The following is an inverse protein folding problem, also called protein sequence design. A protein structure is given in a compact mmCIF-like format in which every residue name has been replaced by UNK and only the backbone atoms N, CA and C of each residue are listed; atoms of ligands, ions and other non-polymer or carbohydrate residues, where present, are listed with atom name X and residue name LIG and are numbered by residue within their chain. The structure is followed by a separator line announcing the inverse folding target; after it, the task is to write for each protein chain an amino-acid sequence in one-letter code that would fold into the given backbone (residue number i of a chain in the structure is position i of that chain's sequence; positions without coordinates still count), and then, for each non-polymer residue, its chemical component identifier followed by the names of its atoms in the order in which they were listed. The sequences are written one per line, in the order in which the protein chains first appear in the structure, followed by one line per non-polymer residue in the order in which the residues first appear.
data_IF_734688189501
#
_entry.id   IF_734688189501
#
_cell.length_a   1.000
_cell.length_b   1.000
_cell.length_c   1.000
_cell.angle_alpha   90.00
_cell.angle_beta   90.00
_cell.angle_gamma   90.00
#
_symmetry.space_group_name_H-M   'P 1'
#
loop_
_entity.id
_entity.type
_entity.pdbx_description
1 polymer ?
#
# COMPACT_ATOMS: atom_id res chain seq x y z
N UNK A 1 27.83 0.89 -11.97
CA UNK A 1 27.61 2.38 -12.20
C UNK A 1 28.58 2.97 -10.53
N UNK A 2 28.97 3.74 -11.40
CA UNK A 2 29.84 4.18 -10.11
C UNK A 2 29.47 5.93 -9.91
N UNK A 3 28.01 5.56 -9.37
CA UNK A 3 26.98 6.47 -8.78
C UNK A 3 26.81 6.38 -7.24
N UNK A 4 26.86 7.07 -6.13
CA UNK A 4 26.77 7.16 -5.59
C UNK A 4 25.35 8.38 -5.10
N UNK A 5 24.44 8.08 -3.80
CA UNK A 5 23.65 9.02 -3.70
C UNK A 5 23.74 9.30 -2.19
N UNK A 6 24.02 10.92 -1.99
CA UNK A 6 24.13 11.14 -1.17
C UNK A 6 22.56 12.18 -0.30
N UNK A 7 22.50 11.99 0.63
CA UNK A 7 21.24 12.93 1.24
C UNK A 7 21.34 14.11 2.27
N UNK A 8 21.08 15.06 2.19
CA UNK A 8 21.21 16.10 2.89
C UNK A 8 19.79 16.62 3.98
N UNK A 9 19.77 16.73 5.04
CA UNK A 9 18.59 17.07 6.04
C UNK A 9 18.15 18.70 5.67
N UNK A 10 16.76 18.65 5.52
CA UNK A 10 16.46 20.31 4.63
C UNK A 10 15.41 20.64 5.66
N UNK A 11 14.95 21.50 6.06
CA UNK A 11 13.80 22.77 6.57
C UNK A 11 13.77 21.42 8.65
N UNK A 12 15.05 21.52 8.93
CA UNK A 12 14.96 21.22 10.29
C UNK A 12 14.71 19.95 10.11
N UNK A 13 14.93 18.65 9.25
CA UNK A 13 14.53 17.62 9.34
C UNK A 13 13.39 17.23 7.96
N UNK A 14 12.46 18.22 7.82
CA UNK A 14 11.37 17.71 7.31
C UNK A 14 11.34 17.20 6.35
N UNK A 15 12.22 17.01 5.79
CA UNK A 15 12.79 16.46 4.18
C UNK A 15 14.22 16.51 3.98
N UNK A 16 14.52 15.65 3.26
CA UNK A 16 16.00 15.46 2.63
C UNK A 16 16.33 15.71 1.29
N UNK A 17 17.25 16.53 0.66
CA UNK A 17 17.48 16.06 -0.39
C UNK A 17 18.30 15.78 -1.08
N UNK A 18 17.92 14.60 -1.81
CA UNK A 18 19.08 13.85 -2.56
C UNK A 18 19.96 14.37 -3.81
N UNK A 19 20.84 13.47 -3.37
CA UNK A 19 22.19 14.16 -4.74
C UNK A 19 22.75 13.04 -5.15
N UNK A 20 23.08 13.12 -6.17
CA UNK A 20 23.39 12.11 -6.96
C UNK A 20 25.10 12.51 -7.13
N UNK A 21 26.21 11.50 -6.84
CA UNK A 21 27.14 11.92 -6.98
C UNK A 21 28.09 10.64 -7.66
N UNK A 22 29.75 11.06 -8.35
CA UNK A 22 30.15 10.16 -9.06
C UNK A 22 31.11 9.56 -7.05
N UNK A 23 31.19 8.43 -7.82
CA UNK A 23 32.12 7.48 -6.64
C UNK A 23 33.60 8.32 -7.05
N UNK A 24 34.12 8.69 -6.27
CA UNK A 24 35.58 9.21 -5.88
C UNK A 24 35.71 10.77 -6.30
N UNK A 25 34.49 11.59 -6.31
CA UNK A 25 34.30 12.58 -5.88
C UNK A 25 34.05 12.76 -4.78
N UNK A 26 34.17 14.28 -4.01
CA UNK A 26 34.55 14.80 -2.78
C UNK A 26 32.22 14.39 -2.71
N UNK A 27 32.24 13.66 -2.13
CA UNK A 27 30.77 12.97 -1.57
C UNK A 27 30.29 14.34 -0.58
N UNK A 28 30.97 14.82 0.16
CA UNK A 28 30.46 15.80 0.94
C UNK A 28 30.03 17.09 0.39
N UNK A 29 30.63 17.69 -0.56
CA UNK A 29 29.93 18.67 -0.81
C UNK A 29 29.65 18.53 -2.55
N UNK A 30 29.71 17.75 -3.12
CA UNK A 30 29.66 17.10 -4.74
C UNK A 30 28.06 16.76 -5.16
N UNK A 31 28.11 16.49 -6.09
CA UNK A 31 26.72 16.20 -6.50
C UNK A 31 25.24 17.00 -7.47
N UNK A 32 24.77 16.23 -7.73
CA UNK A 32 22.81 17.06 -8.52
C UNK A 32 22.04 16.24 -7.63
N UNK A 33 21.50 17.65 -7.52
CA UNK A 33 20.13 17.36 -6.68
C UNK A 33 19.23 16.39 -7.58
N UNK A 34 18.65 15.43 -7.33
CA UNK A 34 18.20 14.42 -8.50
C UNK A 34 16.56 14.13 -7.20
N UNK A 35 16.51 14.79 -6.31
CA UNK A 35 15.15 14.68 -5.30
C UNK A 35 15.05 14.60 -4.47
N UNK A 36 13.38 14.44 -3.57
CA UNK A 36 13.63 14.67 -2.19
C UNK A 36 12.98 13.17 -1.25
N UNK A 37 13.65 12.83 -0.03
CA UNK A 37 12.97 11.99 1.02
C UNK A 37 12.29 12.75 1.39
N UNK A 38 10.82 12.45 2.07
CA UNK A 38 9.73 13.28 2.82
C UNK A 38 8.72 11.60 3.46
N UNK A 39 9.24 11.87 4.63
CA UNK A 39 8.06 10.72 5.83
C UNK A 39 6.66 11.41 5.46
N UNK A 40 5.77 10.50 5.81
CA UNK A 40 4.05 10.43 5.57
C UNK A 40 4.43 11.19 6.85
N UNK A 41 4.69 10.64 8.50
CA UNK A 41 4.51 11.85 9.41
C UNK A 41 4.91 12.92 9.68
N UNK A 42 5.58 13.73 8.45
CA UNK A 42 5.47 15.26 8.26
C UNK A 42 5.15 15.84 6.90
N UNK A 43 3.87 15.25 6.82
CA UNK A 43 2.83 15.80 5.93
C UNK A 43 2.38 17.71 6.54
N UNK A 44 1.93 17.69 7.75
CA UNK A 44 1.24 19.16 8.12
C UNK A 44 2.56 19.88 7.79
N UNK A 45 3.97 19.34 8.55
CA UNK A 45 4.85 19.98 7.88
C UNK A 45 5.52 20.78 6.96
N UNK A 46 5.03 19.66 6.03
CA UNK A 46 5.48 20.17 4.68
C UNK A 46 5.13 20.91 4.13
N UNK A 47 3.31 21.59 3.72
CA UNK A 47 2.33 22.69 3.48
C UNK A 47 3.08 23.62 4.07
N UNK A 48 3.93 23.85 5.22
CA UNK A 48 4.79 25.49 5.26
C UNK A 48 6.18 25.35 4.16
N UNK A 49 6.57 24.30 3.43
CA UNK A 49 7.91 24.12 2.82
C UNK A 49 7.83 24.05 1.13
N UNK A 50 5.99 23.77 1.24
CA UNK A 50 5.61 22.73 -0.46
C UNK A 50 6.40 23.68 -1.42
N UNK A 51 6.58 24.83 -1.46
CA UNK A 51 7.24 25.79 -2.25
C UNK A 51 8.21 26.02 -3.34
N UNK A 52 9.24 25.21 -1.85
CA UNK A 52 10.64 24.93 -1.73
C UNK A 52 10.89 23.28 -3.51
N UNK A 53 9.54 22.77 -3.02
CA UNK A 53 9.52 21.53 -3.84
C UNK A 53 8.71 21.59 -5.20
N UNK A 54 8.71 22.44 -5.57
CA UNK A 54 7.78 23.39 -6.92
C UNK A 54 8.37 22.39 -8.40
N UNK A 55 9.42 21.83 -7.83
CA UNK A 55 10.17 20.96 -9.42
C UNK A 55 9.74 19.61 -9.57
N UNK A 56 9.42 19.00 -8.18
CA UNK A 56 8.74 17.82 -7.96
C UNK A 56 7.80 17.43 -9.15
N UNK A 57 8.20 16.26 -10.14
CA UNK A 57 7.64 16.17 -11.62
C UNK A 57 7.13 14.62 -11.01
N UNK A 58 7.37 13.67 -10.17
CA UNK A 58 6.69 12.39 -9.87
C UNK A 58 7.07 12.23 -8.26
N UNK A 59 6.40 11.55 -7.76
CA UNK A 59 6.34 10.45 -6.32
C UNK A 59 5.97 9.70 -6.31
N UNK A 60 7.01 9.01 -5.74
CA UNK A 60 7.35 7.22 -5.89
C UNK A 60 7.19 7.24 -3.80
N UNK A 61 6.07 6.12 -3.94
CA UNK A 61 5.53 5.38 -2.54
C UNK A 61 5.99 4.33 -2.44
N UNK A 62 7.77 3.65 -1.73
CA UNK A 62 8.10 2.83 -2.02
C UNK A 62 7.66 2.13 -0.39
N UNK A 63 7.08 0.77 -0.10
CA UNK A 63 6.74 -0.29 0.30
C UNK A 63 5.11 0.33 1.25
N UNK A 64 4.23 0.91 0.43
CA UNK A 64 3.40 0.86 0.82
C UNK A 64 2.11 -0.11 1.35
N UNK A 65 2.75 -1.29 1.46
CA UNK A 65 2.10 -2.04 2.25
C UNK A 65 2.99 -2.64 3.52
N UNK A 66 2.42 -2.39 4.58
CA UNK A 66 3.13 -2.52 5.96
C UNK A 66 3.12 -4.42 5.98
N UNK A 67 4.17 -5.03 5.89
CA UNK A 67 4.34 -6.60 6.18
C UNK A 67 3.52 -6.45 7.84
N UNK A 68 3.73 -5.78 9.39
CA UNK A 68 3.06 -5.86 9.99
C UNK A 68 1.68 -5.37 10.19
N UNK A 69 0.95 -4.84 9.52
CA UNK A 69 -0.26 -4.51 9.20
C UNK A 69 -0.01 -2.91 10.12
N UNK A 70 1.18 -2.26 10.36
CA UNK A 70 0.86 -1.34 11.32
C UNK A 70 1.04 0.02 10.04
N UNK A 71 0.06 0.75 10.22
CA UNK A 71 0.47 2.22 9.21
C UNK A 71 0.17 3.01 10.57
N UNK A 72 0.69 4.23 9.46
CA UNK A 72 0.70 5.81 11.00
C UNK A 72 -1.04 5.86 10.52
N UNK A 73 -1.10 6.63 12.00
CA UNK A 73 -2.53 7.34 11.89
C UNK A 73 -3.13 8.38 11.03
N UNK A 74 -3.89 8.02 9.93
CA UNK A 74 -4.60 8.58 9.15
C UNK A 74 -3.29 8.72 8.07
N UNK A 75 -2.93 7.55 7.73
CA UNK A 75 -1.70 7.97 6.47
C UNK A 75 -1.91 8.17 4.79
N UNK A 76 -3.36 7.63 4.42
CA UNK A 76 -4.07 7.77 3.24
C UNK A 76 -4.23 9.16 3.34
N UNK A 77 -4.85 9.48 4.00
CA UNK A 77 -5.32 11.36 4.08
C UNK A 77 -3.39 12.03 4.33
N UNK A 78 -2.64 11.78 4.92
CA UNK A 78 -1.56 12.12 4.92
C UNK A 78 -0.22 12.08 3.04
N UNK A 79 -0.56 10.74 3.07
CA UNK A 79 -0.59 10.91 1.30
C UNK A 79 -1.24 11.86 0.17
N UNK A 80 -2.15 11.72 0.73
CA UNK A 80 -3.44 12.96 -0.29
C UNK A 80 -2.70 14.31 -0.05
N UNK A 81 -2.65 14.38 1.43
CA UNK A 81 -2.03 16.17 1.92
C UNK A 81 -0.40 16.91 1.47
N UNK A 82 0.41 15.55 1.51
CA UNK A 82 1.16 15.67 0.32
C UNK A 82 1.09 16.20 -0.98
N UNK A 83 0.60 14.98 -2.15
CA UNK A 83 0.10 15.20 -2.83
C UNK A 83 -0.47 16.54 -3.47
N UNK A 84 -1.56 17.16 -2.77
CA UNK A 84 -2.21 18.34 -2.65
C UNK A 84 -1.37 19.04 -2.49
N UNK A 85 -0.17 19.30 -1.82
CA UNK A 85 0.53 20.18 -1.33
C UNK A 85 1.70 20.31 -2.47
N UNK A 86 2.35 19.31 -2.81
CA UNK A 86 3.06 19.25 -4.31
C UNK A 86 2.49 19.82 -5.49
N UNK A 87 1.48 19.31 -5.80
CA UNK A 87 0.44 19.14 -6.75
C UNK A 87 0.09 20.97 -6.73
N UNK A 88 0.25 21.66 -5.76
CA UNK A 88 -0.52 23.28 -6.42
C UNK A 88 0.64 24.15 -7.05
N UNK A 89 -0.30 24.54 -8.12
CA UNK A 89 0.50 25.47 -9.21
C UNK A 89 0.65 26.71 -8.77
N UNK A 90 1.15 27.35 -9.37
CA UNK A 90 0.64 28.76 -9.35
C UNK A 90 -0.70 29.14 -10.00
N UNK A 91 -1.54 30.13 -9.00
CA UNK A 91 -2.58 30.78 -9.60
C UNK A 91 -3.62 29.29 -9.20
N UNK A 92 -4.68 29.32 -10.10
CA UNK A 92 -5.74 28.74 -10.42
C UNK A 92 -5.22 26.66 -10.85
N UNK A 93 -4.10 26.66 -10.91
CA UNK A 93 -3.91 25.37 -12.09
C UNK A 93 -3.16 24.70 -11.02
N UNK A 94 -3.67 23.31 -11.29
CA UNK A 94 -3.47 22.25 -10.67
C UNK A 94 -1.86 21.32 -11.62
N UNK A 95 -0.95 21.06 -11.05
CA UNK A 95 -0.09 20.05 -11.99
C UNK A 95 -0.37 19.21 -11.65
N UNK A 96 -0.22 18.39 -12.71
CA UNK A 96 -0.20 16.92 -12.89
C UNK A 96 1.03 16.34 -12.21
N UNK A 97 0.69 15.27 -11.13
CA UNK A 97 1.60 14.91 -10.34
C UNK A 97 1.30 13.53 -10.06
N UNK A 98 1.83 12.25 -11.13
CA UNK A 98 1.74 11.28 -10.38
C UNK A 98 2.21 10.74 -10.06
N UNK A 99 1.40 9.71 -8.86
CA UNK A 99 2.49 8.90 -7.78
C UNK A 99 2.46 7.12 -8.11
N UNK A 100 3.37 6.81 -8.28
CA UNK A 100 3.83 5.67 -8.24
C UNK A 100 4.00 4.83 -7.25
N UNK A 101 3.02 4.11 -6.74
CA UNK A 101 3.48 3.36 -5.25
C UNK A 101 3.70 1.49 -5.65
N UNK A 102 4.70 1.77 -4.90
CA UNK A 102 5.48 0.31 -4.86
C UNK A 102 5.15 -0.83 -3.79
N UNK A 103 5.30 -1.80 -3.99
CA UNK A 103 5.14 -3.17 -2.67
C UNK A 103 5.23 -4.30 -2.69
N UNK A 104 5.37 -4.94 -2.57
CA UNK A 104 5.08 -6.26 -2.33
C UNK A 104 3.49 -6.72 -1.84
N UNK A 105 2.91 -8.18 -1.90
CA UNK A 105 1.63 -8.41 -1.80
C UNK A 105 1.52 -8.61 -0.56
N UNK A 106 1.24 -7.74 0.36
CA UNK A 106 0.70 -8.11 1.88
C UNK A 106 -0.66 -8.38 2.27
N UNK A 107 -1.12 -7.33 2.26
CA UNK A 107 -2.77 -7.57 2.39
C UNK A 107 -3.24 -7.03 1.05
N UNK A 108 -4.63 -6.94 1.04
CA UNK A 108 -5.59 -6.52 -0.10
C UNK A 108 -6.72 -6.11 0.41
N UNK A 109 -6.58 -6.13 2.16
CA UNK A 109 -7.42 -4.89 2.80
C UNK A 109 -6.38 -3.57 3.87
N UNK A 110 -5.43 -3.39 2.88
CA UNK A 110 -4.83 -2.49 3.14
C UNK A 110 -5.32 -1.12 3.44
N UNK A 111 -5.08 0.00 3.76
CA UNK A 111 -5.48 1.26 3.93
C UNK A 111 -6.13 1.34 2.34
N UNK A 112 -4.91 1.75 1.13
CA UNK A 112 -4.91 2.36 0.14
C UNK A 112 -6.06 1.61 -0.43
N UNK A 113 -6.45 0.30 -0.47
CA UNK A 113 -7.02 -0.80 -1.26
C UNK A 113 -8.15 -0.79 -0.71
N UNK A 114 -8.39 -0.25 0.09
CA UNK A 114 -10.11 -0.33 0.70
C UNK A 114 -10.31 1.48 0.30
N UNK A 115 -9.50 1.96 0.44
CA UNK A 115 -9.89 3.59 0.03
C UNK A 115 -9.95 3.79 -1.68
N UNK A 116 -9.22 3.27 -2.42
CA UNK A 116 -9.33 2.91 -3.75
C UNK A 116 -10.21 1.88 -4.18
N UNK A 117 -11.16 1.30 -3.24
CA UNK A 117 -12.47 -0.03 -3.90
C UNK A 117 -11.67 -1.10 -4.72
N UNK A 118 -10.36 -1.20 -5.02
CA UNK A 118 -9.57 -1.96 -4.87
C UNK A 118 -10.19 -3.84 -4.54
N UNK A 119 -9.79 -3.52 -2.72
CA UNK A 119 -9.98 -4.98 -2.33
C UNK A 119 -11.51 -6.06 -2.55
N UNK A 120 -12.71 -5.33 -2.99
CA UNK A 120 -13.70 -5.61 -3.30
C UNK A 120 -13.49 -6.07 -4.93
N UNK A 121 -12.88 -5.82 -6.16
CA UNK A 121 -12.78 -6.46 -7.62
C UNK A 121 -11.53 -6.78 -7.61
N UNK A 122 -10.44 -7.23 -6.55
CA UNK A 122 -9.16 -7.88 -6.80
C UNK A 122 -9.50 -9.50 -6.73
N UNK A 123 -9.33 -10.12 -8.17
CA UNK A 123 -9.38 -11.21 -7.81
C UNK A 123 -8.37 -12.08 -8.07
N UNK A 124 -7.66 -13.79 -7.66
CA UNK A 124 -6.86 -14.13 -8.10
C UNK A 124 -5.53 -14.12 -9.34
N UNK A 125 -6.22 -14.04 -10.56
CA UNK A 125 -6.27 -14.04 -11.48
C UNK A 125 -5.96 -12.89 -12.57
N UNK A 126 -6.09 -11.62 -11.53
CA UNK A 126 -5.98 -10.05 -11.64
C UNK A 126 -4.51 -9.47 -12.15
N UNK A 127 -4.28 -9.40 -13.10
CA UNK A 127 -3.03 -8.45 -13.39
C UNK A 127 -3.07 -6.94 -13.39
N UNK A 128 -3.99 -6.58 -14.18
CA UNK A 128 -4.57 -5.11 -14.46
C UNK A 128 -5.72 -4.47 -13.44
N UNK A 129 -6.08 -3.69 -13.40
CA UNK A 129 -7.34 -3.08 -12.32
C UNK A 129 -7.34 -1.54 -12.29
N UNK A 130 -8.31 -1.04 -13.46
CA UNK A 130 -8.24 0.66 -13.76
C UNK A 130 -9.76 0.91 -12.66
N UNK A 131 -9.26 2.10 -12.15
CA UNK A 131 -10.08 2.87 -11.52
C UNK A 131 -10.22 4.55 -11.95
N UNK A 132 -10.99 5.00 -11.67
CA UNK A 132 -10.72 6.28 -12.11
C UNK A 132 -9.74 7.35 -11.28
N UNK A 133 -9.04 7.54 -12.10
CA UNK A 133 -7.25 8.10 -11.80
C UNK A 133 -6.47 7.34 -10.99
N UNK A 134 -6.84 6.05 -11.59
CA UNK A 134 -5.65 5.10 -11.22
C UNK A 134 -5.70 3.85 -11.79
N UNK A 135 -4.45 2.97 -11.78
CA UNK A 135 -4.15 2.02 -12.31
C UNK A 135 -3.01 1.08 -11.73
N UNK A 136 -3.49 -0.35 -11.02
CA UNK A 136 -3.16 -1.05 -10.21
C UNK A 136 -2.52 -2.02 -11.22
N UNK A 137 -1.43 -2.77 -10.91
CA UNK A 137 -0.95 -3.96 -11.89
C UNK A 137 -0.31 -5.01 -10.48
N UNK A 138 -0.84 -5.67 -10.79
CA UNK A 138 0.64 -6.85 -10.12
C UNK A 138 1.22 -7.76 -11.10
N UNK A 139 2.35 -7.30 -10.87
CA UNK A 139 3.51 -7.03 -11.56
C UNK A 139 4.36 -8.68 -10.91
N UNK A 140 4.77 -9.48 -11.89
CA UNK A 140 5.82 -11.23 -11.47
C UNK A 140 6.71 -10.81 -12.64
N UNK A 141 7.80 -10.83 -11.79
CA UNK A 141 9.24 -10.99 -12.26
C UNK A 141 9.34 -12.19 -12.51
N UNK A 142 9.27 -13.36 -13.62
CA UNK A 142 9.58 -15.05 -13.76
C UNK A 142 11.10 -14.69 -13.05
N UNK A 143 11.76 -14.30 -13.94
CA UNK A 143 13.50 -14.55 -13.49
C UNK A 143 14.27 -14.13 -12.15
N UNK A 144 13.47 -13.11 -11.69
CA UNK A 144 14.03 -13.05 -10.38
C UNK A 144 13.84 -13.60 -9.26
N UNK A 145 11.93 -14.42 -9.60
CA UNK A 145 11.26 -15.16 -8.65
C UNK A 145 12.33 -16.39 -8.49
N UNK A 146 12.85 -17.01 -9.43
CA UNK A 146 13.34 -18.37 -10.12
C UNK A 146 14.92 -18.19 -9.40
N UNK A 147 15.45 -17.11 -9.34
CA UNK A 147 16.82 -16.21 -8.45
C UNK A 147 16.94 -16.48 -7.51
N UNK A 148 16.09 -15.87 -6.79
CA UNK A 148 15.25 -15.69 -5.42
C UNK A 148 15.04 -17.11 -4.79
N UNK A 149 14.29 -18.04 -5.44
CA UNK A 149 13.77 -19.41 -5.27
C UNK A 149 15.04 -20.61 -4.93
N UNK A 150 16.04 -20.36 -5.73
CA UNK A 150 16.95 -21.23 -5.84
C UNK A 150 18.41 -20.46 -5.22
N UNK A 151 18.64 -19.81 -4.71
CA UNK A 151 19.01 -19.12 -3.71
C UNK A 151 19.56 -20.31 -2.70
N UNK A 152 20.38 -20.07 -1.82
CA UNK A 152 20.81 -21.70 -1.24
C UNK A 152 20.09 -21.29 0.30
N UNK A 153 19.86 -19.80 0.67
CA UNK A 153 19.19 -19.74 1.90
C UNK A 153 17.80 -19.97 1.56
N UNK A 154 17.35 -19.75 0.39
CA UNK A 154 15.38 -19.72 0.60
C UNK A 154 15.32 -21.45 0.07
N UNK A 155 16.53 -21.96 -0.28
CA UNK A 155 16.15 -23.38 -0.46
C UNK A 155 16.05 -24.31 1.25
N UNK A 156 16.91 -23.53 1.83
CA UNK A 156 16.73 -24.17 2.90
C UNK A 156 15.38 -23.97 4.41
N UNK A 157 14.47 -22.35 3.48
CA UNK A 157 13.65 -22.20 4.28
C UNK A 157 12.21 -22.37 3.54
N UNK A 158 12.29 -22.86 2.42
CA UNK A 158 11.63 -23.21 1.38
C UNK A 158 10.21 -23.79 1.70
N UNK A 159 9.69 -24.11 2.86
CA UNK A 159 8.46 -24.40 4.13
C UNK A 159 8.22 -23.43 4.51
N UNK A 160 9.02 -22.28 4.49
CA UNK A 160 8.21 -21.04 5.33
C UNK A 160 7.17 -19.99 4.28
N UNK A 161 6.54 -19.95 4.90
CA UNK A 161 5.53 -19.25 4.17
C UNK A 161 5.90 -17.38 3.40
N UNK A 162 6.83 -16.94 4.55
CA UNK A 162 8.30 -15.71 3.93
C UNK A 162 8.73 -16.04 3.00
N UNK A 163 9.00 -17.29 2.69
CA UNK A 163 9.76 -17.52 1.32
C UNK A 163 8.68 -17.15 0.01
N UNK A 164 7.41 -17.80 -0.09
CA UNK A 164 6.54 -17.55 -0.92
C UNK A 164 6.02 -16.59 -1.30
N UNK A 165 5.82 -15.75 -0.59
CA UNK A 165 5.71 -13.98 -0.46
C UNK A 165 6.76 -13.65 -0.89
N UNK A 166 7.76 -13.89 -0.24
CA UNK A 166 8.88 -12.99 -1.32
C UNK A 166 9.25 -13.41 -2.53
N UNK A 167 9.02 -14.60 -3.24
CA UNK A 167 9.38 -15.17 -4.33
C UNK A 167 8.32 -15.28 -5.22
N UNK A 168 7.00 -15.74 -4.49
CA UNK A 168 6.28 -16.09 -5.66
C UNK A 168 4.73 -14.80 -5.70
N UNK A 169 4.87 -14.22 -5.58
CA UNK A 169 3.93 -12.99 -5.60
C UNK A 169 2.37 -13.37 -4.90
N UNK A 170 2.64 -14.04 -3.44
CA UNK A 170 1.65 -15.08 -2.84
C UNK A 170 1.70 -13.76 -1.21
N UNK A 171 0.35 -12.89 -1.33
CA UNK A 171 -0.01 -12.24 -0.35
C UNK A 171 0.33 -12.74 1.05
N UNK A 172 1.19 -12.24 1.93
CA UNK A 172 1.91 -12.47 3.40
C UNK A 172 0.95 -13.25 4.21
N UNK A 173 -0.46 -11.46 4.60
CA UNK A 173 -0.89 -11.96 5.96
C UNK A 173 -2.85 -12.40 5.03
N UNK A 174 -2.77 -13.03 3.85
CA UNK A 174 -4.02 -12.96 3.45
C UNK A 174 -3.95 -14.37 2.50
N UNK A 175 -3.83 -15.41 3.51
CA UNK A 175 -3.95 -16.70 2.76
C UNK A 175 -5.10 -17.13 2.48
N UNK A 176 -6.46 -16.50 2.65
CA UNK A 176 -7.46 -16.77 1.60
C UNK A 176 -8.20 -15.28 1.65
N UNK A 177 -7.17 -14.81 0.78
CA UNK A 177 -7.78 -13.27 0.22
C UNK A 177 -8.65 -13.33 -1.14
N UNK A 178 -8.84 -14.17 -1.69
CA UNK A 178 -10.07 -14.36 -2.62
C UNK A 178 -11.10 -15.54 -2.48
N UNK A 179 -11.29 -16.09 -0.81
CA UNK A 179 -11.90 -17.31 -0.39
C UNK A 179 -13.38 -16.74 -1.12
N UNK A 180 -14.27 -17.55 -2.38
CA UNK A 180 -15.11 -17.90 -2.59
C UNK A 180 -16.90 -17.76 -1.36
N UNK A 181 -17.66 -17.46 -1.59
CA UNK A 181 -19.09 -17.56 -0.78
C UNK A 181 -18.82 -19.25 -0.67
N UNK A 182 -19.10 -19.81 0.45
CA UNK A 182 -19.14 -21.45 0.52
C UNK A 182 -20.54 -21.89 -0.11
N UNK A 183 -20.67 -22.95 -0.43
CA UNK A 183 -21.96 -23.63 -1.02
C UNK A 183 -22.83 -24.10 -0.10
N UNK A 184 -22.22 -24.22 1.36
CA UNK A 184 -23.09 -24.87 2.19
C UNK A 184 -23.88 -24.38 3.05
N UNK A 185 -24.95 -24.83 3.81
CA UNK A 185 -25.59 -24.33 4.44
C UNK A 185 -25.13 -23.35 5.84
N UNK A 186 -25.60 -22.55 5.51
CA UNK A 186 -24.87 -21.28 6.51
C UNK A 186 -25.82 -20.67 8.22
N UNK A 187 -25.36 -20.95 9.00
CA UNK A 187 -26.55 -20.61 9.92
C UNK A 187 -25.73 -18.70 10.31
N UNK A 188 -26.86 -18.09 10.57
CA UNK A 188 -26.61 -16.53 10.41
C UNK A 188 -26.29 -16.42 12.10
N UNK A 189 -25.08 -15.55 12.16
CA UNK A 189 -24.69 -15.30 13.72
C UNK A 189 -24.92 -13.72 14.32
N UNK A 190 -24.42 -12.92 13.31
CA UNK A 190 -25.14 -11.79 13.48
C UNK A 190 -25.20 -10.66 12.59
N UNK A 191 -25.79 -9.75 12.77
CA UNK A 191 -25.78 -8.65 12.07
C UNK A 191 -24.86 -7.57 12.14
N UNK A 192 -23.77 -6.95 11.12
CA UNK A 192 -22.32 -6.18 11.89
C UNK A 192 -22.48 -4.81 10.77
N UNK A 193 -22.63 -3.84 11.86
CA UNK A 193 -22.68 -2.44 11.66
C UNK A 193 -21.46 -1.97 11.46
N UNK A 194 -20.82 -0.87 9.96
CA UNK A 194 -19.26 -0.74 10.38
C UNK A 194 -20.43 0.30 9.05
N UNK A 195 -19.62 1.70 9.77
CA UNK A 195 -20.06 3.00 9.48
C UNK A 195 -21.32 3.12 8.84
N UNK A 196 -21.83 3.34 7.56
CA UNK A 196 -23.58 3.26 7.10
C UNK A 196 -23.66 1.94 6.42
N UNK A 197 -23.14 1.24 6.57
CA UNK A 197 -23.46 -0.10 5.39
C UNK A 197 -23.71 -1.18 6.79
N UNK A 198 -24.44 -2.56 6.58
CA UNK A 198 -24.64 -3.50 7.71
C UNK A 198 -24.41 -4.86 6.48
N UNK A 199 -24.07 -5.70 7.18
CA UNK A 199 -23.41 -7.04 7.18
C UNK A 199 -23.91 -7.82 7.68
N UNK A 200 -24.20 -8.99 6.99
CA UNK A 200 -24.15 -10.54 7.46
C UNK A 200 -23.31 -11.07 7.99
N UNK A 201 -23.41 -11.74 8.94
CA UNK A 201 -22.35 -12.99 9.27
C UNK A 201 -22.48 -14.11 9.65
N UNK A 202 -21.68 -14.87 8.69
CA UNK A 202 -22.72 -16.66 8.96
C UNK A 202 -21.67 -17.38 9.01
N UNK A 203 -21.95 -18.18 9.95
CA UNK A 203 -20.51 -19.84 9.72
C UNK A 203 -21.77 -20.44 8.63
N UNK A 204 -20.41 -21.30 8.26
CA UNK A 204 -19.95 -22.91 7.52
C UNK A 204 -19.66 -23.57 8.44
N UNK A 205 -20.33 -24.08 8.93
CA UNK A 205 -19.99 -25.11 9.76
C UNK A 205 -18.98 -26.12 9.35
N UNK A 206 -19.86 -27.03 8.27
CA UNK A 206 -19.17 -27.98 7.56
C UNK A 206 -17.38 -27.40 7.08
N UNK A 207 -17.62 -26.73 6.40
CA UNK A 207 -16.07 -25.82 6.46
C UNK A 207 -14.98 -25.14 7.36
N UNK A 208 -15.77 -24.81 8.59
CA UNK A 208 -15.15 -23.82 9.21
C UNK A 208 -15.16 -23.27 9.25
N UNK A 209 -15.69 -22.29 8.33
CA UNK A 209 -15.85 -20.95 7.93
C UNK A 209 -16.59 -19.95 8.65
N UNK A 210 -16.04 -18.61 9.03
CA UNK A 210 -17.09 -17.17 9.06
C UNK A 210 -16.88 -16.44 7.83
N UNK A 211 -17.98 -15.98 7.11
CA UNK A 211 -18.20 -15.50 6.46
C UNK A 211 -19.35 -14.49 5.76
N UNK A 212 -18.70 -12.76 5.83
CA UNK A 212 -19.46 -11.79 5.33
C UNK A 212 -20.19 -11.55 4.30
N UNK A 213 -21.51 -11.16 4.38
CA UNK A 213 -21.86 -10.85 3.35
C UNK A 213 -22.81 -9.21 3.19
N UNK A 214 -23.50 -8.95 2.41
CA UNK A 214 -24.16 -7.31 2.01
C UNK A 214 -25.31 -8.21 2.13
N UNK A 215 -25.59 -8.99 2.71
CA UNK A 215 -27.55 -9.82 2.85
C UNK A 215 -27.96 -9.62 4.16
N UNK A 216 -27.54 -8.52 4.83
CA UNK A 216 -28.14 -8.67 6.26
C UNK A 216 -29.52 -8.47 6.82
N UNK A 217 -29.89 -9.12 7.74
CA UNK A 217 -31.32 -9.21 8.06
C UNK A 217 -30.83 -8.08 9.38
N UNK A 218 -31.60 -7.54 9.33
CA UNK A 218 -32.10 -6.42 10.50
C UNK A 218 -32.85 -6.77 11.15
N UNK A 219 -33.70 -7.54 10.92
CA UNK A 219 -34.42 -7.50 12.15
C UNK A 219 -33.88 -9.40 13.26
N UNK A 220 -32.72 -9.88 12.83
CA UNK A 220 -31.58 -10.85 13.38
C UNK A 220 -31.59 -9.83 15.11
N UNK A 221 -32.03 -10.77 16.37
CA UNK A 221 -31.32 -10.09 17.48
C UNK A 221 -29.76 -10.01 17.75
N UNK A 222 -28.98 -10.28 17.21
CA UNK A 222 -27.30 -9.98 17.65
C UNK A 222 -27.30 -8.99 16.70
N UNK A 223 -26.96 -7.56 17.20
CA UNK A 223 -26.84 -6.71 16.07
C UNK A 223 -25.17 -6.43 17.02
N UNK A 224 -24.15 -6.07 16.29
CA UNK A 224 -22.77 -5.75 16.67
C UNK A 224 -22.44 -4.50 15.55
N UNK A 225 -21.81 -3.67 16.12
CA UNK A 225 -21.45 -2.47 15.73
C UNK A 225 -19.87 -1.96 15.70
N UNK A 226 -19.07 -1.81 15.10
CA UNK A 226 -17.48 -2.16 14.99
C UNK A 226 -17.60 -0.02 14.80
N UNK A 227 -17.28 0.22 16.29
CA UNK A 227 -17.34 1.73 16.76
C UNK A 227 -15.73 2.10 16.85
N UNK A 228 -15.05 3.47 15.56
CA UNK A 228 -13.57 3.64 15.54
C UNK A 228 -13.73 4.60 15.66
#
# INVERSE_FOLDING_TARGET
PNLVMRSERRARGIYHELFLCNKGEDTEKGGKSCGYAISLNSADQLKKYSHLLSDVKRLIFDEFQSETNHYCANEVEKLISIHTSLARGQGEQSKYLPIYMLGNPVSILNPYYVQLGIATRLKSDTKFLKGDGFVMEQGYVESASIAQRESAFNRAFSSNKYVAYASENVYLNDNQAFIEKPNGKSRYLATLKYKNKEYAVREFADEGIIYCDDKADMSYPTKLAITT
#
